data_IF_041512787776
#
_entry.id   IF_041512787776
#
_cell.length_a   1.000
_cell.length_b   1.000
_cell.length_c   1.000
_cell.angle_alpha   90.00
_cell.angle_beta   90.00
_cell.angle_gamma   90.00
#
_symmetry.space_group_name_H-M   'P 1'
#
loop_
_entity.id
_entity.type
_entity.pdbx_description
1 polymer ?
#
# COMPACT_ATOMS: atom_id res chain seq x y z
N UNK A 1 15.26 15.77 -24.05
CA UNK A 1 14.09 15.04 -24.85
C UNK A 1 12.85 14.54 -23.66
N UNK A 2 11.66 15.19 -23.97
CA UNK A 2 10.28 15.26 -22.81
C UNK A 2 10.14 13.36 -23.33
N UNK A 3 9.87 12.65 -22.18
CA UNK A 3 9.72 10.97 -22.21
C UNK A 3 8.09 11.47 -22.20
N UNK A 4 7.69 10.08 -23.08
CA UNK A 4 6.60 10.36 -23.52
C UNK A 4 5.71 9.66 -22.67
N UNK A 5 5.10 10.81 -21.58
CA UNK A 5 4.69 10.31 -20.47
C UNK A 5 3.43 9.48 -20.27
N UNK A 6 2.53 9.27 -21.67
CA UNK A 6 1.13 8.32 -21.88
C UNK A 6 2.13 6.99 -21.98
N UNK A 7 2.94 6.32 -22.73
CA UNK A 7 3.39 5.18 -23.03
C UNK A 7 4.08 4.68 -22.24
N UNK A 8 4.42 5.38 -21.25
CA UNK A 8 5.59 5.07 -19.31
C UNK A 8 3.89 4.58 -19.03
N UNK A 9 2.79 5.21 -19.03
CA UNK A 9 1.62 4.93 -17.92
C UNK A 9 1.09 3.57 -18.56
N UNK A 10 1.13 3.50 -19.92
CA UNK A 10 0.80 2.11 -20.43
C UNK A 10 1.39 0.85 -20.37
N UNK A 11 2.84 0.96 -19.97
CA UNK A 11 3.74 0.42 -19.72
C UNK A 11 3.84 -0.34 -18.26
N UNK A 12 3.64 0.64 -17.52
CA UNK A 12 3.54 0.85 -16.11
C UNK A 12 2.13 -0.21 -15.65
N UNK A 13 1.10 0.13 -16.62
CA UNK A 13 -0.17 -0.86 -16.07
C UNK A 13 -0.14 -1.76 -16.52
N UNK A 14 0.39 -2.51 -17.86
CA UNK A 14 0.17 -3.56 -18.71
C UNK A 14 1.23 -4.38 -17.68
N UNK A 15 2.33 -3.79 -16.84
CA UNK A 15 3.26 -4.76 -15.98
C UNK A 15 2.49 -4.76 -14.27
N UNK A 16 1.88 -3.73 -13.74
CA UNK A 16 0.86 -3.99 -12.23
C UNK A 16 -0.02 -5.08 -12.92
N UNK A 17 -0.87 -4.96 -13.66
CA UNK A 17 -1.65 -6.13 -14.23
C UNK A 17 -1.10 -7.40 -14.42
N UNK A 18 -0.31 -7.57 -15.05
CA UNK A 18 0.95 -8.95 -14.93
C UNK A 18 1.04 -9.47 -14.09
N UNK A 19 1.22 -8.40 -12.94
CA UNK A 19 2.19 -8.79 -11.51
C UNK A 19 0.93 -9.01 -10.99
N UNK A 20 -0.29 -8.49 -10.61
CA UNK A 20 -1.35 -8.93 -10.09
C UNK A 20 -2.50 -9.96 -10.62
N UNK A 21 -2.21 -10.43 -11.61
CA UNK A 21 -2.46 -12.11 -12.19
C UNK A 21 -1.41 -12.90 -11.43
N UNK A 22 -0.27 -13.09 -11.14
CA UNK A 22 0.57 -13.67 -10.92
C UNK A 22 1.09 -13.33 -9.13
N UNK A 23 0.00 -12.90 -8.40
CA UNK A 23 0.35 -12.51 -7.31
C UNK A 23 -0.61 -13.85 -6.23
N UNK A 24 0.47 -14.86 -5.94
CA UNK A 24 0.15 -15.64 -4.60
C UNK A 24 -0.82 -15.27 -4.02
N UNK A 25 -2.23 -15.96 -4.14
CA UNK A 25 -3.03 -15.38 -2.85
C UNK A 25 -2.66 -16.15 -1.31
N UNK A 26 -1.27 -14.88 -0.46
CA UNK A 26 -0.81 -15.79 0.68
C UNK A 26 -1.96 -14.57 1.48
N UNK A 27 -2.46 -15.78 1.95
CA UNK A 27 -3.56 -15.31 3.34
C UNK A 27 -2.63 -14.29 4.28
N UNK A 28 -2.53 -13.43 4.62
CA UNK A 28 -2.23 -12.93 5.99
C UNK A 28 -2.89 -13.32 6.77
N UNK A 29 -2.68 -13.69 8.00
CA UNK A 29 -3.58 -13.50 9.37
C UNK A 29 -3.64 -11.87 9.56
N UNK A 30 -4.91 -12.11 9.72
CA UNK A 30 -5.00 -10.44 10.21
C UNK A 30 -4.99 -10.63 11.47
N UNK A 31 -5.12 -8.96 11.86
CA UNK A 31 -4.46 -8.49 13.03
C UNK A 31 -5.45 -8.90 13.84
N UNK A 32 -5.36 -9.42 15.12
CA UNK A 32 -6.12 -9.38 15.92
C UNK A 32 -6.30 -8.55 17.21
N UNK A 33 -7.51 -7.55 17.16
CA UNK A 33 -7.47 -6.12 17.80
C UNK A 33 -6.26 -5.04 17.54
N UNK A 34 -5.65 -5.14 16.31
CA UNK A 34 -4.61 -3.90 15.97
C UNK A 34 -5.60 -2.57 15.67
N UNK A 35 -4.73 -1.98 14.71
CA UNK A 35 -5.50 -0.60 14.17
C UNK A 35 -5.35 -1.06 12.45
N UNK A 36 -6.78 -1.07 12.36
CA UNK A 36 -7.61 -1.34 10.94
C UNK A 36 -6.00 -0.66 9.75
N UNK A 37 -4.96 -1.01 9.64
CA UNK A 37 -4.48 -0.93 8.11
C UNK A 37 -2.67 -1.02 8.45
N UNK A 38 -1.77 0.35 7.86
CA UNK A 38 -0.71 -0.13 8.00
C UNK A 38 -0.28 1.21 9.48
N UNK A 39 0.65 0.44 10.12
CA UNK A 39 0.79 0.72 11.24
C UNK A 39 1.43 2.59 11.43
N UNK A 40 0.46 2.98 12.32
CA UNK A 40 0.50 4.28 12.00
C UNK A 40 2.07 5.24 12.04
N UNK A 41 2.91 4.43 13.16
CA UNK A 41 4.37 4.80 12.81
C UNK A 41 5.34 4.65 12.01
N UNK A 42 4.64 4.50 10.64
CA UNK A 42 5.00 3.96 9.71
C UNK A 42 4.97 5.39 8.60
N UNK A 43 3.60 5.83 9.13
CA UNK A 43 3.57 7.14 8.31
C UNK A 43 3.00 8.50 9.10
N UNK A 44 3.69 8.92 10.38
CA UNK A 44 3.86 9.86 10.84
C UNK A 44 2.18 10.25 11.73
N UNK A 45 1.58 9.10 11.52
CA UNK A 45 -0.22 8.97 12.03
C UNK A 45 -0.57 8.82 13.57
N UNK A 46 0.59 9.47 14.44
CA UNK A 46 0.76 9.11 15.64
C UNK A 46 -0.90 9.00 16.23
N UNK A 47 -1.95 9.91 15.72
CA UNK A 47 -2.70 10.21 16.64
C UNK A 47 -3.87 9.89 16.16
N UNK A 48 -5.10 8.65 17.02
CA UNK A 48 -6.31 8.38 16.63
C UNK A 48 -7.66 8.89 17.63
N UNK A 49 -8.38 9.23 16.78
CA UNK A 49 -9.45 10.32 17.59
C UNK A 49 -8.70 11.39 18.87
N UNK A 50 -7.71 11.98 18.52
CA UNK A 50 -7.22 12.86 19.40
C UNK A 50 -6.57 12.08 20.73
N UNK A 51 -6.27 10.31 20.41
CA UNK A 51 -5.22 10.33 21.49
C UNK A 51 -3.90 10.19 20.33
N UNK A 52 -2.83 10.16 20.97
CA UNK A 52 -1.84 10.25 20.75
C UNK A 52 -0.95 8.54 21.62
N UNK A 53 -0.97 7.88 20.58
CA UNK A 53 -0.23 6.86 21.03
C UNK A 53 0.95 6.72 21.44
N UNK A 54 1.59 6.11 22.25
CA UNK A 54 3.00 6.03 22.74
C UNK A 54 3.48 4.27 22.92
N UNK A 55 4.28 3.85 22.75
CA UNK A 55 5.10 2.46 22.41
C UNK A 55 3.91 1.42 23.42
#
# INVERSE_FOLDING_TARGET
MKKDLKKIAKEALAEAKLRNKNKKNIKAIKEVNGPAGLEPTRYGDWEKKGIVYDF
#
